data_IF_425487059468
#
_entry.id   IF_425487059468
#
_cell.length_a   1.000
_cell.length_b   1.000
_cell.length_c   1.000
_cell.angle_alpha   90.00
_cell.angle_beta   90.00
_cell.angle_gamma   90.00
#
_symmetry.space_group_name_H-M   'P 1'
#
loop_
_entity.id
_entity.type
_entity.pdbx_description
1 polymer ?
#
# COMPACT_ATOMS: atom_id res chain seq x y z
N UNK A 1 -6.07 23.91 5.63
CA UNK A 1 -5.98 22.11 4.64
C UNK A 1 -5.16 21.63 6.15
N UNK A 2 -5.60 20.91 7.64
CA UNK A 2 -4.55 20.59 8.58
C UNK A 2 -3.59 19.88 7.74
N UNK A 3 -2.88 19.38 7.13
CA UNK A 3 -1.38 18.00 6.57
C UNK A 3 -1.73 17.57 8.38
N UNK A 4 -1.71 16.47 7.81
CA UNK A 4 -1.28 15.44 9.12
C UNK A 4 0.01 15.45 8.78
N UNK A 5 0.75 16.04 9.97
CA UNK A 5 2.13 15.47 10.59
C UNK A 5 2.55 14.23 9.94
N UNK A 6 4.00 13.84 9.45
CA UNK A 6 4.33 12.87 9.03
C UNK A 6 4.73 11.81 10.89
N UNK A 7 4.50 12.45 11.87
CA UNK A 7 4.47 11.81 12.78
C UNK A 7 3.18 11.51 13.75
N UNK A 8 2.34 11.87 13.22
CA UNK A 8 0.85 11.36 13.86
C UNK A 8 0.88 9.74 12.49
N UNK A 9 1.36 9.71 10.93
CA UNK A 9 1.26 8.23 10.62
C UNK A 9 2.32 7.53 11.13
N UNK A 10 3.82 8.17 11.53
CA UNK A 10 4.58 7.04 12.06
C UNK A 10 4.02 6.52 14.03
N UNK A 11 3.54 7.19 14.32
CA UNK A 11 2.65 6.49 15.72
C UNK A 11 1.89 4.98 15.62
N UNK A 12 0.95 5.19 14.82
CA UNK A 12 0.62 3.69 13.92
C UNK A 12 1.58 2.85 13.14
N UNK A 13 2.54 3.53 12.50
CA UNK A 13 2.93 2.50 11.68
C UNK A 13 3.81 1.54 12.47
N UNK A 14 4.41 2.34 13.80
CA UNK A 14 5.55 1.42 14.60
C UNK A 14 5.45 0.36 14.86
N UNK A 15 4.11 0.67 16.06
CA UNK A 15 3.34 -0.25 16.52
C UNK A 15 2.68 -1.62 15.81
N UNK A 16 2.04 -1.29 14.52
CA UNK A 16 1.78 -2.18 13.67
C UNK A 16 2.42 -3.01 12.97
N UNK A 17 3.46 -2.27 12.05
CA UNK A 17 4.50 -2.85 11.83
C UNK A 17 5.03 -4.22 12.86
N UNK A 18 5.63 -3.47 14.01
CA UNK A 18 6.30 -4.70 15.09
C UNK A 18 5.51 -6.08 15.14
N UNK A 19 3.71 -5.55 15.30
CA UNK A 19 2.68 -6.44 15.66
C UNK A 19 2.80 -7.17 14.13
N UNK A 20 2.65 -6.92 13.12
CA UNK A 20 2.62 -8.11 11.45
C UNK A 20 3.92 -9.02 11.58
N UNK A 21 5.45 -8.29 12.41
CA UNK A 21 6.17 -8.98 12.20
C UNK A 21 6.56 -10.25 13.35
N UNK A 22 6.00 -10.07 14.20
CA UNK A 22 5.74 -11.01 15.09
C UNK A 22 4.98 -11.85 15.09
N UNK A 23 3.79 -11.51 14.22
CA UNK A 23 2.87 -12.94 13.79
C UNK A 23 2.95 -13.18 12.85
N UNK A 24 3.59 -12.31 11.71
CA UNK A 24 3.13 -12.94 10.16
C UNK A 24 4.74 -13.93 10.16
N UNK A 25 4.72 -14.98 9.71
CA UNK A 25 6.39 -15.85 9.85
C UNK A 25 6.69 -15.88 8.58
N UNK A 26 7.60 -15.34 7.87
CA UNK A 26 8.36 -15.87 6.83
C UNK A 26 7.67 -14.86 5.87
N UNK A 27 7.56 -13.68 5.98
CA UNK A 27 7.04 -12.53 5.32
C UNK A 27 8.19 -11.08 5.32
N UNK A 28 8.19 -10.63 4.74
CA UNK A 28 8.74 -9.27 4.45
C UNK A 28 7.94 -8.04 4.84
N UNK A 29 7.93 -7.19 5.90
CA UNK A 29 7.24 -6.44 6.16
C UNK A 29 7.94 -4.76 6.34
N UNK A 30 7.19 -3.85 5.22
CA UNK A 30 7.67 -2.54 4.67
C UNK A 30 6.70 -1.25 4.63
N UNK A 31 7.92 -0.10 5.72
CA UNK A 31 6.80 1.11 6.40
C UNK A 31 7.23 2.30 5.47
N UNK A 32 6.42 2.50 4.20
CA UNK A 32 6.30 4.02 3.78
C UNK A 32 7.90 4.38 2.73
N UNK A 33 9.04 3.75 2.64
CA UNK A 33 9.91 3.83 2.19
C UNK A 33 10.50 2.41 1.28
N UNK A 34 9.01 1.78 0.91
CA UNK A 34 9.91 0.85 -0.26
C UNK A 34 8.83 1.16 -1.24
N UNK A 35 9.85 1.77 -2.55
CA UNK A 35 8.83 1.63 -3.66
C UNK A 35 8.33 -0.08 -4.47
N UNK A 36 7.14 0.18 -4.71
CA UNK A 36 6.13 -1.00 -5.33
C UNK A 36 6.02 -0.35 -6.84
N UNK A 37 6.79 -1.27 -7.88
CA UNK A 37 6.08 -0.99 -9.12
C UNK A 37 5.58 -2.22 -9.38
N UNK A 38 3.97 -1.41 -9.80
CA UNK A 38 2.76 -2.41 -10.10
C UNK A 38 2.40 -2.51 -11.93
N UNK A 39 2.78 -3.22 -12.06
CA UNK A 39 2.16 -3.44 -13.63
C UNK A 39 1.02 -3.02 -13.82
N UNK A 40 0.97 -1.94 -14.84
CA UNK A 40 -0.50 -0.97 -15.24
C UNK A 40 -1.38 -1.92 -16.63
N UNK A 41 -2.04 -2.98 -16.41
CA UNK A 41 -2.27 -3.54 -17.17
C UNK A 41 -3.11 -2.88 -18.30
N UNK A 42 -4.19 -1.98 -17.41
CA UNK A 42 -4.78 -1.40 -18.89
C UNK A 42 -4.36 -0.20 -19.54
N UNK A 43 -3.56 0.60 -18.94
CA UNK A 43 -2.62 1.48 -19.74
C UNK A 43 -1.63 0.74 -20.55
N UNK A 44 -1.19 -0.36 -20.15
CA UNK A 44 0.13 -0.81 -20.93
C UNK A 44 -1.04 -1.80 -22.45
N UNK A 45 -1.91 -1.67 -22.18
CA UNK A 45 -3.09 -2.42 -23.15
C UNK A 45 -3.33 -1.29 -24.27
N UNK A 46 -3.64 -0.35 -23.72
CA UNK A 46 -3.98 1.24 -24.15
C UNK A 46 -2.60 1.41 -24.93
N UNK A 47 -1.53 1.42 -24.77
CA UNK A 47 -0.40 1.97 -25.49
C UNK A 47 0.67 1.22 -26.27
N UNK A 48 0.20 0.22 -26.02
CA UNK A 48 0.89 -1.18 -26.59
C UNK A 48 2.86 -0.91 -26.30
N UNK A 49 2.60 -0.74 -24.33
CA UNK A 49 3.73 -0.71 -24.10
C UNK A 49 3.72 -1.23 -22.90
N UNK A 50 4.90 -1.56 -22.38
CA UNK A 50 4.51 -2.25 -20.89
C UNK A 50 5.03 -0.61 -20.03
N UNK A 51 3.70 -0.67 -19.00
CA UNK A 51 3.65 0.50 -18.39
C UNK A 51 3.48 0.13 -16.93
N UNK A 52 4.33 0.99 -16.14
CA UNK A 52 4.34 0.45 -14.80
C UNK A 52 4.64 1.76 -14.41
N UNK A 53 3.71 1.55 -12.54
CA UNK A 53 3.08 2.51 -11.63
C UNK A 53 3.88 2.12 -10.48
N UNK A 54 4.90 3.38 -10.18
CA UNK A 54 5.58 3.74 -8.58
C UNK A 54 4.48 3.66 -7.66
N UNK A 55 4.59 3.17 -6.58
CA UNK A 55 3.70 3.80 -5.71
C UNK A 55 4.66 3.49 -4.30
N UNK A 56 4.19 4.33 -3.03
CA UNK A 56 4.97 3.67 -1.57
C UNK A 56 3.67 3.82 -0.42
N UNK A 57 3.17 2.37 -0.76
CA UNK A 57 2.24 2.52 0.51
C UNK A 57 2.47 2.42 1.79
N UNK A 58 1.73 2.87 2.64
CA UNK A 58 2.33 3.19 4.12
C UNK A 58 2.69 2.01 4.81
N UNK A 59 2.14 1.05 4.76
CA UNK A 59 2.74 -0.08 4.92
C UNK A 59 2.27 -1.32 3.68
N UNK A 60 2.90 -2.44 3.91
CA UNK A 60 2.89 -3.54 3.10
C UNK A 60 3.42 -4.74 3.11
N UNK A 61 3.02 -6.18 3.09
CA UNK A 61 3.25 -7.53 3.46
C UNK A 61 3.53 -8.43 1.68
N UNK A 62 5.13 -8.59 2.05
CA UNK A 62 5.53 -9.17 0.60
C UNK A 62 5.76 -10.69 1.40
N UNK A 63 5.57 -11.49 0.27
CA UNK A 63 4.99 -13.12 1.13
C UNK A 63 5.64 -13.79 0.34
N UNK A 64 6.70 -13.31 -0.86
CA UNK A 64 7.66 -14.20 -2.16
C UNK A 64 8.70 -13.42 -2.01
N UNK A 65 9.80 -13.61 -1.61
CA UNK A 65 10.59 -12.85 -1.64
C UNK A 65 11.96 -12.37 -2.76
N UNK A 66 11.61 -13.22 -3.84
CA UNK A 66 11.74 -13.01 -5.67
C UNK A 66 11.11 -11.77 -5.95
N UNK A 67 10.04 -11.36 -5.35
CA UNK A 67 9.72 -9.84 -5.75
C UNK A 67 9.88 -8.76 -5.37
N UNK A 68 11.83 -9.02 -4.37
CA UNK A 68 12.09 -7.53 -4.04
C UNK A 68 13.34 -7.36 -4.79
N UNK A 69 14.04 -6.22 -5.21
CA UNK A 69 15.28 -6.33 -5.87
C UNK A 69 16.23 -4.80 -5.01
N UNK A 70 17.06 -4.47 -5.25
CA UNK A 70 17.87 -3.49 -4.91
C UNK A 70 17.13 -1.78 -5.03
N UNK A 71 15.94 -1.74 -5.68
CA UNK A 71 15.09 -0.62 -6.08
C UNK A 71 13.82 -0.68 -5.31
N UNK A 72 13.53 -2.19 -4.67
CA UNK A 72 12.16 -2.17 -4.06
C UNK A 72 11.65 -3.31 -4.22
N UNK A 73 10.05 -3.26 -4.32
CA UNK A 73 8.86 -4.29 -4.63
C UNK A 73 9.30 -4.11 -6.18
N UNK A 74 9.59 -5.02 -7.05
CA UNK A 74 8.81 -5.19 -8.72
C UNK A 74 7.82 -5.95 -9.09
N UNK A 75 6.93 -6.08 -8.32
CA UNK A 75 5.37 -7.12 -8.11
C UNK A 75 4.19 -6.48 -7.59
N UNK A 76 2.94 -7.07 -7.17
CA UNK A 76 2.10 -6.74 -6.58
C UNK A 76 2.75 -7.42 -4.99
N UNK A 77 2.37 -6.35 -4.20
CA UNK A 77 2.60 -7.18 -2.50
C UNK A 77 1.16 -8.13 -2.47
N UNK A 78 1.09 -8.77 -1.15
CA UNK A 78 -0.11 -9.88 -0.64
C UNK A 78 -1.21 -8.73 -0.03
N UNK A 79 -0.21 -8.02 0.89
CA UNK A 79 -1.48 -6.98 1.66
C UNK A 79 -0.88 -5.42 1.59
N UNK A 80 -1.23 -4.45 0.76
CA UNK A 80 -1.26 -2.99 1.45
C UNK A 80 -2.29 -2.73 1.94
N UNK A 81 -1.78 -1.70 3.15
CA UNK A 81 -2.27 -0.97 4.02
C UNK A 81 -2.27 0.34 4.10
N UNK A 82 -3.11 1.49 4.10
CA UNK A 82 -2.90 2.97 3.54
C UNK A 82 -3.45 3.45 4.75
N UNK A 83 -2.73 4.96 5.60
CA UNK A 83 -3.66 5.42 6.79
C UNK A 83 -3.66 6.70 6.42
N UNK A 84 -5.04 7.02 6.09
CA UNK A 84 -5.41 8.40 5.47
C UNK A 84 -4.96 9.82 6.89
N UNK A 85 -4.43 10.26 5.75
CA UNK A 85 -4.51 12.14 6.43
C UNK A 85 -5.68 12.74 6.03
N UNK A 86 -6.22 13.88 7.12
CA UNK A 86 -7.37 14.53 7.15
C UNK A 86 -7.39 15.42 5.40
N UNK A 87 -5.76 15.43 4.97
CA UNK A 87 -5.73 16.33 3.34
C UNK A 87 -6.13 15.17 2.56
N UNK A 88 -6.30 13.63 2.50
CA UNK A 88 -6.66 12.62 1.47
C UNK A 88 -7.87 12.69 0.94
N UNK A 89 -7.53 12.80 -0.53
CA UNK A 89 -9.05 13.28 -1.30
C UNK A 89 -9.48 11.42 -1.78
N UNK A 90 -10.90 11.24 -1.74
CA UNK A 90 -12.05 10.52 -2.30
C UNK A 90 -10.84 9.95 -3.38
N UNK A 91 -10.77 11.18 -4.64
CA UNK A 91 -10.26 10.85 -5.42
C UNK A 91 -8.87 9.89 -5.20
N UNK A 92 -7.86 10.06 -5.01
CA UNK A 92 -7.14 9.73 -4.47
C UNK A 92 -6.86 8.31 -4.11
N UNK A 93 -7.55 8.18 -2.94
CA UNK A 93 -7.79 6.41 -2.30
C UNK A 93 -8.42 5.92 -3.39
N UNK A 94 -9.37 6.35 -4.39
CA UNK A 94 -10.23 5.60 -5.60
C UNK A 94 -8.91 5.36 -6.73
N UNK A 95 -8.44 6.05 -7.29
CA UNK A 95 -7.07 5.81 -7.83
C UNK A 95 -6.26 4.72 -7.44
N UNK A 96 -5.95 5.28 -6.04
CA UNK A 96 -5.11 3.90 -5.31
C UNK A 96 -6.04 2.70 -5.56
N UNK A 97 -7.05 2.73 -5.16
CA UNK A 97 -7.67 1.45 -4.92
C UNK A 97 -7.59 1.06 -6.35
N UNK A 98 -8.47 1.58 -7.28
CA UNK A 98 -8.78 0.79 -8.50
C UNK A 98 -7.00 0.14 -8.80
N UNK A 99 -5.82 1.19 -8.82
CA UNK A 99 -4.83 0.40 -9.10
C UNK A 99 -4.11 -0.62 -8.47
N UNK A 100 -4.40 -0.96 -7.01
CA UNK A 100 -3.91 -1.72 -6.31
C UNK A 100 -4.90 -3.30 -6.95
N UNK A 101 -6.23 -3.06 -7.38
CA UNK A 101 -7.27 -4.34 -8.15
C UNK A 101 -6.81 -4.59 -9.21
N UNK A 102 -6.04 -3.87 -9.97
CA UNK A 102 -5.80 -4.15 -11.63
C UNK A 102 -4.60 -4.66 -11.24
N UNK A 103 -3.79 -4.50 -10.60
CA UNK A 103 -2.10 -4.94 -10.51
C UNK A 103 -2.58 -6.75 -9.84
N UNK A 104 -3.58 -6.60 -8.80
CA UNK A 104 -3.37 -8.26 -8.30
C UNK A 104 -3.08 -7.86 -7.02
N UNK A 105 -3.16 -7.17 -5.95
CA UNK A 105 -2.41 -6.97 -4.82
C UNK A 105 -3.97 -8.17 -3.89
N UNK A 106 -4.00 -8.90 -3.13
CA UNK A 106 -4.96 -9.63 -2.84
C UNK A 106 -5.62 -8.76 -1.61
N UNK A 107 -5.25 -7.92 -0.60
CA UNK A 107 -5.93 -7.57 0.42
C UNK A 107 -5.42 -6.47 0.25
N UNK A 108 -6.82 -5.24 0.67
CA UNK A 108 -6.00 -3.78 0.60
C UNK A 108 -7.06 -3.16 1.51
N UNK A 109 -6.35 -2.49 3.18
CA UNK A 109 -6.77 -1.82 4.17
C UNK A 109 -6.68 -0.40 4.09
N UNK A 110 -8.10 0.37 4.21
CA UNK A 110 -7.49 1.57 4.24
C UNK A 110 -8.33 1.94 6.30
N UNK A 111 -7.45 2.57 6.60
CA UNK A 111 -7.47 3.10 8.36
C UNK A 111 -8.00 4.58 8.11
N UNK A 112 -8.43 4.78 8.27
CA UNK A 112 -9.94 6.12 9.17
C UNK A 112 -8.83 6.71 10.32
N UNK A 113 -7.77 7.30 10.35
CA UNK A 113 -7.52 7.15 11.89
C UNK A 113 -7.91 8.66 13.16
N UNK A 114 -9.08 9.38 12.11
CA UNK A 114 -9.81 10.46 12.39
C UNK A 114 -11.28 9.81 12.55
N UNK A 115 -11.66 8.66 12.16
CA UNK A 115 -12.99 8.48 12.68
C UNK A 115 -13.27 7.75 13.32
N UNK A 116 -14.04 7.73 14.21
CA UNK A 116 -15.01 6.92 15.83
C UNK A 116 -14.94 5.62 15.27
N UNK A 117 -14.94 5.15 14.45
CA UNK A 117 -15.52 3.78 13.91
C UNK A 117 -14.61 3.45 12.46
N UNK A 118 -13.63 2.00 12.27
CA UNK A 118 -13.72 1.37 11.54
C UNK A 118 -12.32 1.37 10.83
N UNK A 119 -11.67 0.75 10.34
CA UNK A 119 -10.63 -0.20 9.42
C UNK A 119 -11.43 -0.81 8.49
N UNK A 120 -11.79 0.13 7.06
CA UNK A 120 -12.52 -0.86 6.17
C UNK A 120 -11.20 -1.48 5.64
N UNK A 121 -11.97 -2.79 5.30
CA UNK A 121 -11.19 -4.30 4.46
C UNK A 121 -11.85 -3.95 3.10
N UNK A 122 -11.02 -4.12 2.43
CA UNK A 122 -11.85 -4.13 0.90
C UNK A 122 -10.80 -5.22 0.30
N UNK A 123 -11.46 -6.33 0.07
CA UNK A 123 -11.13 -7.41 -0.43
C UNK A 123 -11.15 -7.14 -2.10
N UNK A 124 -10.05 -7.50 -3.05
CA UNK A 124 -9.46 -6.74 -3.86
C UNK A 124 -9.77 -7.71 -4.91
#
# INVERSE_FOLDING_TARGET
>A
MVAVHPQLKSRWLRPLGIYLIQHLRKTQIANGELDVRLYNKRKSILTNKEIFTVVQPDLCVICNPEQLDVQGCNDEPDWIIEILSQGNSKRETQDKYTLYQESGVKEYWIVYPYEQSGVNNQMV
#
